data_IF_184040506278
#
_entry.id   IF_184040506278
#
_cell.length_a   1.000
_cell.length_b   1.000
_cell.length_c   1.000
_cell.angle_alpha   90.00
_cell.angle_beta   90.00
_cell.angle_gamma   90.00
#
_symmetry.space_group_name_H-M   'P 1'
#
loop_
_entity.id
_entity.type
_entity.pdbx_description
1 polymer ?
#
# COMPACT_ATOMS: atom_id res chain seq x y z
N UNK A 1 13.42 -0.89 -21.75
CA UNK A 1 13.22 0.12 -21.35
C UNK A 1 13.96 0.92 -20.43
N UNK A 2 14.39 1.92 -20.44
CA UNK A 2 15.55 2.17 -19.40
C UNK A 2 14.19 3.07 -18.26
N UNK A 3 13.78 2.51 -17.30
CA UNK A 3 13.07 2.33 -16.04
C UNK A 3 13.89 3.78 -15.14
N UNK A 4 12.72 4.81 -15.24
CA UNK A 4 13.50 6.19 -14.60
C UNK A 4 13.69 5.82 -13.11
N UNK A 5 15.15 6.15 -12.97
CA UNK A 5 14.96 5.48 -11.23
C UNK A 5 13.66 6.07 -10.11
N UNK A 6 13.49 5.07 -10.50
CA UNK A 6 12.28 5.87 -8.90
C UNK A 6 12.74 6.40 -7.28
N UNK A 7 12.84 7.21 -7.11
CA UNK A 7 13.50 7.47 -5.48
C UNK A 7 13.15 6.55 -4.90
N UNK A 8 12.05 6.43 -4.68
CA UNK A 8 11.28 5.07 -3.78
C UNK A 8 12.08 4.13 -3.72
N UNK A 9 12.63 3.63 -4.53
CA UNK A 9 13.78 2.21 -4.00
C UNK A 9 14.71 2.39 -3.50
N UNK A 10 15.10 3.84 -3.25
CA UNK A 10 16.21 4.25 -2.37
C UNK A 10 15.94 4.66 -0.99
N UNK A 11 14.39 4.51 -1.01
CA UNK A 11 14.02 5.61 0.54
C UNK A 11 14.22 4.43 1.49
N UNK A 12 14.42 4.36 2.43
CA UNK A 12 14.38 3.58 3.94
C UNK A 12 13.31 4.01 4.65
N UNK A 13 12.29 3.81 4.04
CA UNK A 13 10.55 3.79 4.32
C UNK A 13 10.26 2.58 4.88
N UNK A 14 10.56 2.66 6.59
CA UNK A 14 9.81 1.36 7.08
C UNK A 14 9.00 1.48 7.46
N UNK A 15 7.66 2.48 7.45
CA UNK A 15 6.48 2.71 7.97
C UNK A 15 5.60 3.74 7.10
N UNK A 16 4.78 3.23 6.67
CA UNK A 16 3.61 4.18 5.70
C UNK A 16 2.31 3.78 6.37
N UNK A 17 1.96 5.11 6.38
CA UNK A 17 0.68 5.78 6.59
C UNK A 17 -0.49 6.58 5.37
N UNK A 18 -1.36 5.54 5.71
CA UNK A 18 -2.53 6.04 4.62
C UNK A 18 -3.81 5.88 5.37
N UNK A 19 -4.12 7.10 5.02
CA UNK A 19 -5.61 7.88 5.79
C UNK A 19 -6.47 8.26 4.33
N UNK A 20 -7.52 7.52 5.47
CA UNK A 20 -8.82 7.58 4.57
C UNK A 20 -8.97 6.80 2.70
N UNK A 21 -8.21 6.11 2.92
CA UNK A 21 -8.06 5.10 1.72
C UNK A 21 -9.72 4.76 0.88
N UNK A 22 -9.96 5.11 -0.03
CA UNK A 22 -11.39 5.23 -1.07
C UNK A 22 -11.33 3.90 -1.69
N UNK A 23 -10.26 3.38 -2.28
CA UNK A 23 -10.34 2.40 -3.28
C UNK A 23 -10.33 3.03 -5.02
N UNK A 24 -10.12 3.78 -5.42
CA UNK A 24 -10.37 4.49 -6.27
C UNK A 24 -9.02 3.97 -6.98
N UNK A 25 -9.36 4.01 -8.80
CA UNK A 25 -7.97 3.52 -9.68
C UNK A 25 -6.75 3.93 -9.28
N UNK A 26 -6.81 5.60 -8.92
CA UNK A 26 -5.64 6.12 -8.42
C UNK A 26 -4.91 5.68 -7.24
N UNK A 27 -5.64 5.36 -6.29
CA UNK A 27 -5.33 4.56 -4.80
C UNK A 27 -4.32 3.62 -5.13
N UNK A 28 -5.33 2.47 -5.98
CA UNK A 28 -4.87 1.38 -5.94
C UNK A 28 -3.25 1.42 -6.36
N UNK A 29 -3.73 2.36 -7.53
CA UNK A 29 -2.46 2.36 -8.43
C UNK A 29 -1.13 2.97 -7.34
N UNK A 30 -0.93 3.57 -6.64
CA UNK A 30 -0.50 4.08 -5.32
C UNK A 30 0.22 3.11 -4.71
N UNK A 31 -1.11 2.44 -4.25
CA UNK A 31 -0.36 1.18 -3.31
C UNK A 31 0.62 0.13 -4.09
N UNK A 32 0.39 -0.05 -5.37
CA UNK A 32 1.13 -0.91 -6.13
C UNK A 32 2.41 -0.35 -6.19
N UNK A 33 2.24 0.44 -6.14
CA UNK A 33 3.62 1.61 -6.54
C UNK A 33 4.64 1.30 -5.64
N UNK A 34 4.13 1.91 -4.17
CA UNK A 34 4.77 1.45 -2.84
C UNK A 34 5.11 0.60 -2.18
N UNK A 35 4.05 -0.83 -2.50
CA UNK A 35 4.66 -1.67 -2.22
C UNK A 35 5.46 -2.65 -2.95
N UNK A 36 5.59 -2.58 -3.62
CA UNK A 36 6.60 -2.21 -5.33
C UNK A 36 7.51 -2.06 -4.86
N UNK A 37 7.91 -0.63 -4.34
CA UNK A 37 8.93 -0.33 -5.17
C UNK A 37 9.75 0.23 -3.60
N UNK A 38 8.89 0.28 -2.20
CA UNK A 38 9.55 0.43 -0.97
C UNK A 38 10.45 -0.77 -0.44
N UNK A 39 11.83 -1.38 -1.11
CA UNK A 39 12.16 -2.23 -0.38
C UNK A 39 12.40 -2.87 1.10
N UNK A 40 12.66 -1.54 1.84
CA UNK A 40 12.51 -1.38 3.48
C UNK A 40 11.37 -1.43 3.92
N UNK A 41 10.18 -1.62 3.84
CA UNK A 41 8.96 -1.33 4.16
C UNK A 41 8.37 -2.49 5.05
N UNK A 42 8.24 -1.92 5.98
CA UNK A 42 8.28 -3.41 7.44
C UNK A 42 5.95 -3.29 7.75
N UNK A 43 6.40 -1.94 7.32
CA UNK A 43 4.66 -1.92 8.45
C UNK A 43 3.90 -0.53 7.19
N UNK A 44 2.58 -0.90 6.67
CA UNK A 44 1.56 0.11 6.09
C UNK A 44 0.74 0.30 7.27
N UNK A 45 -0.03 1.00 7.14
CA UNK A 45 -1.42 1.77 8.35
C UNK A 45 -1.81 2.16 7.42
N UNK A 46 -3.59 1.45 6.83
CA UNK A 46 -4.56 1.96 6.77
C UNK A 46 -6.32 2.48 7.01
N UNK A 47 -6.13 3.23 7.16
CA UNK A 47 -7.56 3.98 7.73
C UNK A 47 -8.53 4.06 6.49
N UNK A 48 -9.81 3.57 6.55
CA UNK A 48 -11.05 4.00 5.19
C UNK A 48 -11.94 4.97 5.60
N UNK A 49 -11.98 5.56 4.36
CA UNK A 49 -13.32 6.48 4.36
C UNK A 49 -14.52 5.92 4.25
N UNK A 50 -14.72 4.42 4.34
CA UNK A 50 -15.83 3.94 4.09
C UNK A 50 -16.17 3.29 5.94
N UNK A 51 -17.37 3.53 6.38
CA UNK A 51 -17.90 2.80 7.69
C UNK A 51 -18.36 1.48 7.73
N UNK A 52 -18.48 1.35 6.29
CA UNK A 52 -19.32 0.05 5.54
C UNK A 52 -18.39 -1.18 5.64
N UNK A 53 -18.85 -2.10 6.35
CA UNK A 53 -18.43 -3.67 7.00
C UNK A 53 -17.87 -3.91 5.74
N UNK A 54 -18.83 -4.30 5.00
CA UNK A 54 -18.79 -4.81 3.61
C UNK A 54 -18.15 -4.30 2.82
N UNK A 55 -17.88 -3.14 2.68
CA UNK A 55 -16.90 -2.40 1.41
C UNK A 55 -16.08 -2.59 2.31
N UNK A 56 -15.08 -2.15 3.70
CA UNK A 56 -14.24 -2.57 4.30
C UNK A 56 -12.99 -3.78 4.06
N UNK A 57 -14.40 -4.84 4.14
CA UNK A 57 -13.72 -6.36 3.71
C UNK A 57 -13.77 -6.54 2.59
N UNK A 58 -14.07 -6.17 1.30
CA UNK A 58 -13.77 -5.72 0.10
C UNK A 58 -12.44 -5.11 -0.07
N UNK A 59 -12.45 -3.99 0.63
CA UNK A 59 -10.73 -3.06 0.36
C UNK A 59 -9.99 -3.80 1.06
N UNK A 60 -10.34 -4.44 1.66
CA UNK A 60 -9.06 -5.15 2.65
C UNK A 60 -8.17 -6.02 1.79
N UNK A 61 -9.71 -7.12 1.32
CA UNK A 61 -8.92 -8.00 0.39
C UNK A 61 -7.79 -7.86 -1.14
N UNK A 62 -8.66 -6.72 -1.14
CA UNK A 62 -7.90 -6.07 -2.74
C UNK A 62 -6.74 -5.60 -1.71
N UNK A 63 -6.33 -4.78 -1.18
CA UNK A 63 -5.02 -4.11 -0.85
C UNK A 63 -4.08 -5.33 -0.23
N UNK A 64 -4.85 -7.16 0.37
CA UNK A 64 -4.31 -8.00 0.91
C UNK A 64 -3.47 -9.08 -0.28
N UNK A 65 -4.20 -9.14 -1.51
CA UNK A 65 -3.51 -9.32 -2.73
C UNK A 65 -2.87 -8.78 -3.75
N UNK A 66 -2.29 -7.69 -2.79
CA UNK A 66 -1.16 -6.92 -3.80
C UNK A 66 0.55 -7.63 -3.19
N UNK A 67 0.81 -7.83 -4.36
CA UNK A 67 2.31 -8.03 -4.33
C UNK A 67 3.18 -7.15 -3.91
N UNK A 68 4.19 -7.41 -2.96
CA UNK A 68 5.47 -6.80 -1.88
C UNK A 68 6.16 -7.09 -2.51
N UNK A 69 6.77 -5.96 -2.64
CA UNK A 69 8.91 -6.06 -2.83
C UNK A 69 9.37 -6.62 -1.24
N UNK A 70 9.46 -5.98 -0.24
CA UNK A 70 9.52 -6.52 1.19
C UNK A 70 8.86 -7.57 1.58
N UNK A 71 9.38 -8.74 1.71
CA UNK A 71 8.76 -9.99 2.48
C UNK A 71 8.71 -9.51 3.64
N UNK A 72 9.08 -8.80 4.93
CA UNK A 72 8.81 -8.03 6.24
C UNK A 72 7.23 -7.47 6.16
N UNK A 73 7.38 -6.78 5.02
CA UNK A 73 5.96 -5.54 4.71
C UNK A 73 4.52 -5.94 5.07
N UNK A 74 3.80 -5.89 6.21
CA UNK A 74 2.77 -6.46 6.92
C UNK A 74 1.73 -5.17 7.01
N UNK A 75 0.34 -4.93 6.39
CA UNK A 75 -0.69 -4.52 6.42
C UNK A 75 -1.44 -4.48 8.11
N UNK A 76 -1.51 -3.03 8.03
CA UNK A 76 -2.53 -3.11 9.26
C UNK A 76 -3.58 -2.29 8.76
N UNK A 77 -4.86 -2.53 9.44
CA UNK A 77 -5.67 -1.91 9.32
C UNK A 77 -6.44 -0.90 10.75
N UNK A 78 -6.50 0.34 10.82
CA UNK A 78 -6.40 1.15 11.98
C UNK A 78 -7.63 1.41 11.75
#
# INVERSE_FOLDING_TARGET
EEEELCCLWTCQVIVLEISEYGDSFQELEQMRHFLGKLECLETVKVSFDSHKKDTIELLQTNLLALPRVSSKCNIHFI
#
